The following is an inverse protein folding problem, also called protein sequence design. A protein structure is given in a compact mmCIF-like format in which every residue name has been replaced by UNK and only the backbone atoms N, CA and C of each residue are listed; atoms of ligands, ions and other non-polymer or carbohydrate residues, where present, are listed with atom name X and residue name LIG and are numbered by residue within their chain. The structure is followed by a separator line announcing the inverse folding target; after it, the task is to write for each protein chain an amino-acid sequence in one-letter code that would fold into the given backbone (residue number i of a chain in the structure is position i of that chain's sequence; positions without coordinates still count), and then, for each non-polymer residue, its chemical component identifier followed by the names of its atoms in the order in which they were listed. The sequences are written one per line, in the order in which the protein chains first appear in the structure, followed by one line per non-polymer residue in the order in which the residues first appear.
data_IF_598806058622
#
_entry.id   IF_598806058622
#
_cell.length_a   1.000
_cell.length_b   1.000
_cell.length_c   1.000
_cell.angle_alpha   90.00
_cell.angle_beta   90.00
_cell.angle_gamma   90.00
#
_symmetry.space_group_name_H-M   'P 1'
#
loop_
_entity.id
_entity.type
_entity.pdbx_description
1 polymer ?
#
# COMPACT_ATOMS: atom_id res chain seq x y z
N UNK A 1 24.13 8.28 10.68
CA UNK A 1 23.11 7.41 11.37
C UNK A 1 22.78 7.79 13.23
N UNK A 2 23.43 7.93 13.88
CA UNK A 2 23.44 8.28 15.34
C UNK A 2 22.38 9.86 15.31
N UNK A 3 22.55 10.43 14.23
CA UNK A 3 21.99 12.09 14.50
C UNK A 3 20.46 11.80 14.01
N UNK A 4 20.16 11.38 12.95
CA UNK A 4 18.89 10.71 12.49
C UNK A 4 17.77 10.00 13.68
N UNK A 5 18.71 9.06 14.42
CA UNK A 5 18.27 7.81 15.42
C UNK A 5 18.19 9.18 16.48
N UNK A 6 19.06 9.87 16.73
CA UNK A 6 18.72 10.95 18.10
C UNK A 6 17.54 11.84 17.78
N UNK A 7 18.02 12.64 16.80
CA UNK A 7 16.58 13.42 16.35
C UNK A 7 14.83 12.92 16.57
N UNK A 8 14.72 11.34 15.52
CA UNK A 8 13.90 10.40 15.59
C UNK A 8 13.45 10.13 17.24
N UNK A 9 14.34 9.77 18.59
CA UNK A 9 14.27 9.37 19.26
C UNK A 9 13.60 10.27 20.36
N UNK A 10 13.92 11.60 20.12
CA UNK A 10 13.54 12.96 20.73
C UNK A 10 12.66 13.35 20.56
N UNK A 11 12.25 13.27 19.40
CA UNK A 11 10.17 13.59 19.29
C UNK A 11 9.77 12.25 19.79
N UNK A 12 10.10 11.35 20.24
CA UNK A 12 8.86 9.96 21.13
C UNK A 12 9.19 10.64 22.78
N UNK A 13 10.57 10.26 23.01
CA UNK A 13 10.89 10.60 24.63
C UNK A 13 10.54 12.22 25.20
N UNK A 14 10.65 12.95 24.20
CA UNK A 14 11.50 14.23 24.71
C UNK A 14 12.45 14.61 25.91
N UNK A 15 13.15 13.87 26.07
CA UNK A 15 13.83 14.52 27.10
C UNK A 15 15.57 13.81 27.06
N UNK A 16 15.85 14.95 26.83
CA UNK A 16 17.44 14.91 26.32
C UNK A 16 18.27 13.62 26.87
N UNK A 17 18.54 13.67 28.04
CA UNK A 17 19.20 12.87 28.48
C UNK A 17 19.05 11.48 28.12
N UNK A 18 17.78 10.93 27.76
CA UNK A 18 17.45 9.86 27.44
C UNK A 18 17.78 9.30 26.28
N UNK A 19 17.56 10.84 25.21
CA UNK A 19 17.89 10.61 24.04
C UNK A 19 19.47 10.34 23.53
N UNK A 20 20.05 11.13 24.97
CA UNK A 20 21.89 10.90 24.50
C UNK A 20 22.21 9.86 24.93
N UNK A 21 21.59 8.93 26.30
CA UNK A 21 21.79 7.52 26.41
C UNK A 21 21.18 6.63 25.56
N UNK A 22 20.00 6.66 24.76
CA UNK A 22 19.62 5.98 23.59
C UNK A 22 20.53 5.64 22.22
N UNK A 23 21.19 6.93 21.82
CA UNK A 23 22.25 7.17 21.21
C UNK A 23 23.49 6.47 21.22
N UNK A 24 24.05 6.65 22.25
CA UNK A 24 25.05 5.71 22.94
C UNK A 24 24.73 4.81 22.77
N UNK A 25 23.79 4.17 23.23
CA UNK A 25 23.86 2.56 23.29
C UNK A 25 23.40 2.22 22.14
N UNK A 26 22.79 2.58 20.76
CA UNK A 26 23.03 2.32 19.39
C UNK A 26 24.62 2.64 18.61
N UNK A 27 25.45 3.80 18.78
CA UNK A 27 26.86 3.53 18.63
C UNK A 27 27.55 2.62 18.95
N UNK A 28 27.48 2.18 20.36
CA UNK A 28 28.12 1.17 20.74
C UNK A 28 28.07 -0.13 20.43
N UNK A 29 26.83 -0.37 19.56
CA UNK A 29 26.84 -1.64 18.29
C UNK A 29 27.40 -1.34 17.46
N UNK A 30 27.89 -0.52 17.04
CA UNK A 30 28.45 -0.47 15.38
C UNK A 30 29.43 -0.97 15.85
N UNK A 31 30.68 -1.99 14.13
CA UNK A 31 31.70 -2.26 14.12
C UNK A 31 32.48 -0.86 15.05
N UNK A 32 32.42 0.06 14.46
CA UNK A 32 33.20 0.45 14.30
C UNK A 32 32.54 2.18 15.07
N UNK A 33 32.72 1.93 16.37
CA UNK A 33 31.84 3.02 17.70
C UNK A 33 32.71 4.72 17.06
N UNK A 34 31.55 5.66 17.06
CA UNK A 34 32.09 6.89 16.78
C UNK A 34 32.58 7.13 18.60
N UNK A 35 33.76 8.21 18.63
CA UNK A 35 34.31 8.40 20.08
C UNK A 35 32.95 9.12 20.56
N UNK A 36 32.55 8.97 22.24
CA UNK A 36 31.59 9.10 23.06
C UNK A 36 31.03 10.88 22.72
N UNK A 37 32.51 11.68 23.07
CA UNK A 37 32.35 12.80 22.95
C UNK A 37 31.73 13.57 21.74
N UNK A 38 31.53 13.08 20.77
CA UNK A 38 31.28 12.99 19.35
C UNK A 38 29.53 12.93 19.35
N UNK A 39 29.32 11.51 19.39
CA UNK A 39 27.55 11.38 19.77
C UNK A 39 27.02 12.00 20.89
N UNK A 40 27.51 12.31 21.88
CA UNK A 40 27.39 13.00 22.71
C UNK A 40 26.64 14.68 22.59
N UNK A 41 27.63 14.96 21.77
CA UNK A 41 27.33 16.30 20.79
C UNK A 41 26.28 16.36 19.66
N UNK A 42 26.29 15.13 18.84
CA UNK A 42 25.42 15.31 17.96
C UNK A 42 24.63 14.80 18.74
N UNK A 43 23.79 13.70 19.47
CA UNK A 43 22.89 13.69 20.15
C UNK A 43 21.96 15.09 20.68
N UNK A 44 23.10 15.94 21.48
CA UNK A 44 22.48 17.23 22.13
C UNK A 44 22.02 18.32 20.98
N UNK A 45 22.47 18.38 19.60
CA UNK A 45 21.99 19.13 18.45
C UNK A 45 21.07 18.58 18.06
N UNK A 46 20.82 17.16 17.86
CA UNK A 46 19.38 16.13 17.40
C UNK A 46 18.52 16.89 17.81
N UNK A 47 18.73 16.36 19.54
CA UNK A 47 17.78 16.99 20.12
C UNK A 47 16.52 18.38 20.25
N UNK A 48 17.79 19.54 20.24
CA UNK A 48 17.53 20.47 20.05
C UNK A 48 16.96 21.10 18.72
N UNK A 49 16.91 20.41 17.41
CA UNK A 49 16.36 20.34 16.35
C UNK A 49 15.17 19.68 16.20
N UNK A 50 15.08 18.86 16.93
CA UNK A 50 13.81 18.00 17.31
C UNK A 50 12.74 18.48 17.80
N UNK A 51 13.03 19.47 19.29
CA UNK A 51 12.23 20.42 20.29
C UNK A 51 11.90 21.58 19.03
N UNK A 52 12.79 21.79 18.44
CA UNK A 52 12.07 23.20 17.97
C UNK A 52 11.19 22.62 16.66
N UNK A 53 11.65 21.67 16.23
CA UNK A 53 10.54 21.19 14.88
C UNK A 53 9.26 21.07 16.20
N UNK A 54 9.31 20.65 16.68
CA UNK A 54 8.08 20.05 17.46
C UNK A 54 7.47 20.68 17.80
N UNK A 55 7.83 21.96 18.45
CA UNK A 55 7.50 23.46 18.79
C UNK A 55 6.58 24.03 17.78
N UNK A 56 7.19 24.07 16.64
CA UNK A 56 6.70 24.81 15.53
C UNK A 56 5.85 24.11 15.04
N UNK A 57 5.95 22.85 15.16
CA UNK A 57 4.94 22.03 14.41
C UNK A 57 3.26 22.16 15.54
N UNK A 58 3.50 21.78 16.48
CA UNK A 58 2.73 21.62 17.55
C UNK A 58 1.77 23.57 17.23
N UNK A 59 2.67 24.17 17.23
CA UNK A 59 2.24 25.93 16.95
C UNK A 59 1.23 25.92 15.86
N UNK A 60 1.31 25.15 14.76
CA UNK A 60 1.29 24.86 13.20
C UNK A 60 -0.38 24.21 12.73
N UNK A 61 -1.02 23.76 14.51
CA UNK A 61 -2.10 22.93 14.51
C UNK A 61 -1.56 21.41 14.75
N UNK A 62 -0.09 21.25 14.66
CA UNK A 62 0.31 19.65 13.68
C UNK A 62 -0.10 19.71 12.06
N UNK A 63 0.35 21.02 11.59
CA UNK A 63 0.47 20.62 10.14
C UNK A 63 1.83 21.15 9.73
N UNK A 64 2.52 20.31 8.67
CA UNK A 64 3.49 20.11 8.25
C UNK A 64 3.73 21.51 7.38
N UNK A 65 2.36 21.80 6.43
CA UNK A 65 2.41 23.08 5.60
C UNK A 65 3.25 23.84 6.71
N UNK A 66 3.26 25.28 5.48
CA UNK A 66 3.80 26.62 6.40
C UNK A 66 4.99 27.17 7.35
N UNK A 67 5.38 25.50 8.16
CA UNK A 67 6.44 25.69 8.45
C UNK A 67 7.84 26.61 8.19
N UNK A 68 8.78 27.17 9.19
CA UNK A 68 9.89 28.16 8.61
C UNK A 68 10.65 27.28 7.98
N UNK A 69 11.19 27.86 6.76
CA UNK A 69 12.26 26.74 5.86
C UNK A 69 12.77 26.27 6.32
N UNK A 70 13.65 27.22 7.53
CA UNK A 70 15.11 27.09 8.03
C UNK A 70 14.95 25.69 9.24
N UNK A 71 13.95 24.93 9.71
CA UNK A 71 13.53 24.54 10.45
C UNK A 71 13.85 23.04 9.68
N UNK A 72 14.78 22.23 10.66
CA UNK A 72 14.72 20.81 10.51
C UNK A 72 13.97 19.87 10.46
N UNK A 73 13.53 19.36 9.51
CA UNK A 73 12.39 18.55 9.53
C UNK A 73 13.10 16.70 9.74
N UNK A 74 11.97 15.95 10.53
CA UNK A 74 11.94 14.92 10.53
C UNK A 74 12.29 14.54 9.48
N UNK A 75 13.50 13.13 8.62
CA UNK A 75 13.67 12.94 7.22
C UNK A 75 12.81 11.97 7.41
N UNK A 76 12.18 11.61 5.71
CA UNK A 76 11.35 10.36 5.63
C UNK A 76 12.11 9.39 5.51
N UNK A 77 10.87 8.50 5.69
CA UNK A 77 11.66 6.77 5.96
C UNK A 77 12.07 6.41 4.81
N UNK A 78 11.54 6.63 3.38
CA UNK A 78 12.28 6.42 2.09
C UNK A 78 13.74 7.06 2.25
N UNK A 79 14.02 8.38 2.12
CA UNK A 79 15.16 9.13 2.17
C UNK A 79 16.40 8.31 3.71
N UNK A 80 15.49 7.90 4.78
CA UNK A 80 16.59 7.39 5.66
C UNK A 80 17.01 5.67 5.09
N UNK A 81 16.08 4.93 4.44
CA UNK A 81 16.41 3.58 3.95
C UNK A 81 17.07 3.62 2.48
N UNK A 82 17.13 4.66 2.30
CA UNK A 82 18.00 5.21 0.41
C UNK A 82 19.09 5.30 1.71
N UNK A 83 19.59 6.22 2.60
CA UNK A 83 21.12 6.46 2.93
C UNK A 83 21.33 5.32 3.84
N UNK A 84 20.82 4.36 4.32
CA UNK A 84 21.27 3.44 4.67
C UNK A 84 21.49 2.19 3.95
N UNK A 85 21.36 2.46 2.64
CA UNK A 85 20.96 1.33 1.26
C UNK A 85 20.61 0.19 1.65
N UNK A 86 19.11 0.50 2.44
CA UNK A 86 18.41 -0.62 2.54
C UNK A 86 17.66 -0.83 1.07
N UNK A 87 17.74 -1.89 0.84
CA UNK A 87 16.62 -2.22 0.05
C UNK A 87 15.22 -3.67 0.31
N UNK A 88 14.75 -2.56 0.99
CA UNK A 88 13.30 -3.74 1.79
C UNK A 88 12.74 -4.37 0.46
N UNK A 89 11.93 -5.38 0.42
CA UNK A 89 11.00 -5.77 0.15
C UNK A 89 9.69 -5.31 0.27
N UNK A 90 8.76 -5.46 -0.39
CA UNK A 90 7.55 -4.79 0.46
C UNK A 90 6.95 -5.65 1.19
N UNK A 91 6.82 -6.97 1.22
CA UNK A 91 6.58 -7.93 2.34
C UNK A 91 7.89 -7.29 3.23
N UNK A 92 8.82 -7.14 3.56
CA UNK A 92 9.56 -6.41 4.67
C UNK A 92 9.04 -4.58 5.27
N UNK A 93 8.99 -4.72 4.33
CA UNK A 93 8.10 -2.87 4.19
C UNK A 93 6.44 -3.22 4.91
N UNK A 94 5.73 -4.07 4.84
CA UNK A 94 4.61 -4.29 5.13
C UNK A 94 4.60 -4.82 6.55
N UNK A 95 6.13 -5.31 6.85
CA UNK A 95 6.25 -6.13 8.60
C UNK A 95 6.36 -4.61 9.67
N UNK A 96 7.31 -4.05 8.68
CA UNK A 96 7.58 -2.29 9.79
C UNK A 96 6.73 -1.76 9.57
N UNK A 97 5.54 -1.51 8.60
CA UNK A 97 4.64 -0.76 8.45
C UNK A 97 3.50 -1.32 9.53
N UNK A 98 3.45 -1.87 10.35
CA UNK A 98 2.19 -2.12 11.23
C UNK A 98 1.42 -1.07 11.68
N UNK A 99 1.13 0.31 10.34
CA UNK A 99 1.04 1.52 10.76
C UNK A 99 -0.11 1.54 9.45
N UNK A 100 -1.13 1.54 9.81
CA UNK A 100 -2.30 1.35 8.65
C UNK A 100 -2.69 2.90 7.89
N UNK A 101 -1.85 2.34 6.91
CA UNK A 101 -2.69 3.96 5.57
C UNK A 101 -3.53 3.37 4.76
N UNK A 102 -4.23 4.05 4.07
CA UNK A 102 -5.49 3.72 3.53
C UNK A 102 -5.27 3.12 1.93
N UNK A 103 -4.23 2.88 1.27
CA UNK A 103 -4.42 1.92 0.21
C UNK A 103 -3.82 0.50 1.09
N UNK A 104 -3.20 0.32 2.37
CA UNK A 104 -2.57 -0.99 2.98
C UNK A 104 -4.16 -1.08 3.99
N UNK A 105 -4.95 -0.45 4.18
CA UNK A 105 -6.36 -0.76 4.73
C UNK A 105 -7.51 -1.04 3.57
N UNK A 106 -7.04 -0.38 2.16
CA UNK A 106 -7.86 -0.96 1.38
C UNK A 106 -7.45 -2.11 0.42
N UNK A 107 -5.99 -2.60 0.76
CA UNK A 107 -5.64 -4.07 -0.06
C UNK A 107 -6.03 -5.02 0.88
N UNK A 108 -5.93 -4.59 2.46
CA UNK A 108 -6.37 -5.70 3.71
C UNK A 108 -7.93 -6.05 3.17
N UNK A 109 -8.72 -4.95 3.10
CA UNK A 109 -10.47 -4.96 2.85
C UNK A 109 -10.66 -6.20 1.65
N UNK A 110 -9.92 -5.65 0.80
CA UNK A 110 -9.50 -6.30 -0.81
C UNK A 110 -9.56 -7.68 -0.75
N UNK A 111 -8.46 -8.36 0.15
CA UNK A 111 -8.14 -9.52 0.25
C UNK A 111 -9.03 -10.34 0.81
N UNK A 112 -9.44 -9.85 2.30
CA UNK A 112 -10.16 -10.05 2.93
C UNK A 112 -11.62 -10.74 2.18
N UNK A 113 -12.39 -9.37 1.41
CA UNK A 113 -13.89 -9.51 0.83
C UNK A 113 -13.41 -10.54 -0.37
N UNK A 114 -12.21 -10.55 -1.09
CA UNK A 114 -11.94 -11.91 -1.95
C UNK A 114 -11.64 -13.46 -1.12
N UNK A 115 -11.43 -13.57 -0.09
CA UNK A 115 -11.27 -14.77 0.27
C UNK A 115 -12.59 -15.30 0.84
N UNK A 116 -13.48 -14.24 1.60
CA UNK A 116 -14.94 -14.42 2.43
C UNK A 116 -15.53 -14.93 0.92
N UNK A 117 -15.20 -14.31 -0.49
CA UNK A 117 -16.16 -15.00 -1.53
C UNK A 117 -15.92 -16.25 -1.90
N UNK A 118 -14.63 -16.81 -1.98
CA UNK A 118 -13.72 -17.69 -2.31
C UNK A 118 -14.28 -18.79 -1.32
N UNK A 119 -14.90 -18.31 0.35
CA UNK A 119 -15.17 -19.33 0.94
C UNK A 119 -16.82 -19.60 1.10
N UNK A 120 -17.71 -18.48 0.52
CA UNK A 120 -19.01 -18.31 -0.35
C UNK A 120 -19.14 -19.21 -1.96
N UNK A 121 -18.13 -20.14 -2.16
CA UNK A 121 -18.43 -20.67 -3.33
C UNK A 121 -18.34 -19.75 -4.74
N UNK A 122 -17.74 -18.32 -4.41
CA UNK A 122 -17.86 -17.20 -5.78
C UNK A 122 -17.18 -17.80 -6.14
N UNK A 123 -17.21 -18.07 -7.65
CA UNK A 123 -16.29 -18.29 -8.53
C UNK A 123 -15.12 -17.07 -8.67
N UNK A 124 -13.92 -17.40 -9.34
CA UNK A 124 -13.25 -16.57 -9.97
C UNK A 124 -13.60 -15.54 -11.49
N UNK A 125 -13.58 -14.67 -11.70
CA UNK A 125 -13.65 -13.79 -12.56
C UNK A 125 -13.23 -14.18 -13.96
N UNK A 126 -12.38 -15.00 -14.24
CA UNK A 126 -11.81 -15.99 -15.03
C UNK A 126 -12.36 -16.80 -15.22
N UNK A 127 -13.08 -17.86 -14.51
CA UNK A 127 -13.84 -18.73 -15.07
C UNK A 127 -15.59 -18.31 -15.31
N UNK A 128 -15.96 -17.06 -15.14
CA UNK A 128 -17.11 -16.49 -15.42
C UNK A 128 -17.14 -15.80 -16.87
N UNK A 129 -16.16 -14.99 -17.16
CA UNK A 129 -15.40 -14.91 -18.67
C UNK A 129 -15.21 -15.96 -19.61
N UNK A 130 -15.40 -17.18 -19.13
CA UNK A 130 -14.37 -18.12 -20.13
C UNK A 130 -15.91 -18.99 -20.87
N UNK A 131 -16.68 -18.62 -19.48
CA UNK A 131 -17.81 -19.24 -19.88
C UNK A 131 -18.89 -18.63 -20.90
N UNK A 132 -18.44 -17.48 -21.00
CA UNK A 132 -19.57 -16.73 -21.41
C UNK A 132 -18.44 -16.37 -22.89
N UNK A 133 -17.46 -16.43 -23.04
CA UNK A 133 -16.26 -16.93 -24.55
C UNK A 133 -17.32 -17.99 -25.49
N UNK A 134 -17.49 -19.01 -24.12
CA UNK A 134 -17.86 -20.62 -25.06
C UNK A 134 -18.94 -20.31 -25.51
N UNK A 135 -20.13 -19.36 -24.77
CA UNK A 135 -21.30 -19.52 -24.93
C UNK A 135 -21.54 -18.73 -26.50
N UNK A 136 -20.70 -17.22 -26.48
CA UNK A 136 -20.38 -16.62 -27.33
C UNK A 136 -20.26 -17.23 -28.54
N UNK A 137 -19.14 -18.32 -28.44
CA UNK A 137 -18.66 -19.16 -29.55
C UNK A 137 -20.15 -20.22 -30.31
N UNK A 138 -20.81 -20.56 -29.49
CA UNK A 138 -21.95 -21.31 -29.27
C UNK A 138 -23.00 -20.74 -30.58
N UNK A 139 -23.22 -19.67 -30.08
CA UNK A 139 -24.14 -18.25 -30.55
C UNK A 139 -23.64 -18.45 -32.12
N UNK A 140 -22.41 -17.86 -31.87
CA UNK A 140 -22.33 -17.79 -33.69
C UNK A 140 -22.02 -18.91 -34.24
N UNK A 141 -21.92 -20.25 -34.12
CA UNK A 141 -21.94 -21.30 -34.49
C UNK A 141 -23.61 -21.90 -34.83
N UNK A 142 -24.42 -21.62 -33.97
CA UNK A 142 -25.71 -21.90 -33.99
C UNK A 142 -26.72 -21.00 -35.04
N UNK A 143 -26.02 -19.47 -35.04
CA UNK A 143 -26.74 -18.45 -35.65
C UNK A 143 -25.92 -18.90 -37.13
N UNK A 144 -25.22 -19.45 -37.89
CA UNK A 144 -24.49 -19.81 -38.97
C UNK A 144 -25.60 -21.37 -39.60
N UNK A 145 -25.78 -22.20 -38.84
CA UNK A 145 -26.38 -23.59 -38.81
C UNK A 145 -27.90 -23.19 -39.09
N UNK A 146 -28.52 -22.41 -38.07
CA UNK A 146 -30.00 -22.08 -38.44
C UNK A 146 -30.23 -20.28 -38.49
N UNK A 147 -29.85 -20.04 -39.77
CA UNK A 147 -30.04 -18.44 -40.08
C UNK A 147 -31.51 -17.68 -39.65
N UNK A 148 -32.20 -19.25 -39.63
CA UNK A 148 -33.76 -18.37 -39.59
C UNK A 148 -34.52 -18.64 -37.92
N UNK A 149 -33.63 -19.23 -37.44
CA UNK A 149 -33.78 -19.76 -36.11
C UNK A 149 -34.32 -18.61 -35.15
N UNK A 150 -35.49 -18.90 -34.32
CA UNK A 150 -35.56 -17.35 -33.82
C UNK A 150 -35.47 -17.51 -32.19
N UNK A 151 -35.23 -16.42 -31.63
CA UNK A 151 -34.81 -16.41 -30.10
C UNK A 151 -35.36 -17.01 -29.67
N UNK A 152 -36.24 -17.47 -29.21
CA UNK A 152 -37.03 -19.09 -28.61
C UNK A 152 -36.36 -20.23 -28.85
N UNK A 153 -36.09 -20.87 -30.16
CA UNK A 153 -35.34 -21.74 -30.07
C UNK A 153 -33.51 -21.75 -30.09
N UNK A 154 -33.20 -20.78 -30.18
CA UNK A 154 -31.56 -20.40 -29.39
C UNK A 154 -31.68 -20.57 -28.18
N UNK A 155 -32.33 -20.21 -27.25
CA UNK A 155 -32.81 -20.07 -25.69
C UNK A 155 -32.55 -21.41 -25.39
N UNK A 156 -33.57 -22.30 -26.17
CA UNK A 156 -33.71 -23.59 -25.96
C UNK A 156 -32.30 -24.14 -25.84
N UNK A 157 -31.49 -23.92 -26.99
CA UNK A 157 -30.55 -24.78 -27.71
C UNK A 157 -28.98 -24.67 -26.68
N UNK A 158 -29.75 -23.06 -26.38
CA UNK A 158 -28.28 -22.91 -25.63
C UNK A 158 -28.28 -23.06 -23.72
N UNK A 159 -29.42 -23.36 -23.52
CA UNK A 159 -30.18 -23.59 -22.30
C UNK A 159 -29.88 -22.27 -21.22
N UNK A 160 -30.57 -21.36 -22.02
CA UNK A 160 -30.13 -19.76 -21.45
C UNK A 160 -31.62 -19.12 -22.01
N UNK A 161 -31.52 -17.53 -20.80
CA UNK A 161 -32.77 -16.83 -21.52
C UNK A 161 -33.00 -16.34 -22.90
N UNK A 162 -34.02 -16.20 -23.33
CA UNK A 162 -34.22 -15.03 -24.89
C UNK A 162 -33.85 -13.81 -24.75
N UNK A 163 -33.51 -13.51 -22.79
CA UNK A 163 -33.09 -12.09 -22.48
C UNK A 163 -31.37 -12.07 -22.93
N UNK A 164 -30.86 -13.39 -22.53
CA UNK A 164 -29.80 -13.01 -22.86
C UNK A 164 -29.03 -13.50 -24.09
N UNK A 165 -29.38 -14.24 -24.67
CA UNK A 165 -29.44 -14.63 -26.29
C UNK A 165 -29.75 -12.98 -27.17
N UNK A 166 -30.72 -11.87 -27.29
CA UNK A 166 -30.97 -10.58 -27.32
C UNK A 166 -29.50 -10.00 -27.04
N UNK A 167 -29.29 -10.21 -25.95
CA UNK A 167 -27.87 -9.42 -25.38
C UNK A 167 -27.01 -9.96 -26.38
N UNK A 168 -26.30 -11.13 -26.19
CA UNK A 168 -25.18 -11.87 -27.31
C UNK A 168 -25.35 -11.42 -28.47
N UNK A 169 -26.38 -11.47 -29.03
CA UNK A 169 -26.96 -11.15 -30.44
C UNK A 169 -26.32 -9.41 -30.63
N UNK A 170 -26.11 -8.96 -29.31
CA UNK A 170 -26.02 -6.96 -30.06
C UNK A 170 -24.13 -7.45 -29.52
N UNK A 171 -23.89 -7.89 -28.39
CA UNK A 171 -22.50 -8.04 -28.33
C UNK A 171 -21.64 -8.86 -29.75
N UNK A 172 -22.07 -10.00 -30.32
CA UNK A 172 -21.99 -10.58 -31.77
C UNK A 172 -21.95 -9.33 -32.80
N UNK A 173 -23.08 -8.11 -32.80
CA UNK A 173 -22.82 -7.44 -33.98
C UNK A 173 -21.83 -6.28 -33.95
N UNK A 174 -21.98 -6.33 -32.69
CA UNK A 174 -21.03 -5.21 -32.48
C UNK A 174 -19.35 -5.12 -32.39
N UNK A 175 -18.87 -6.37 -32.81
CA UNK A 175 -17.54 -6.73 -32.75
C UNK A 175 -16.76 -8.06 -33.74
#
# INVERSE_FOLDING_TARGET
MTYIYAFTTALIVKQQVATVEMTRQLNDRFTEPQKTREVKRTAKDAYKDAITFFDAYVKNNCEMKELPRNLIKPMKNTTVLDKLNLNLTQGEKEHLSTLLDKAESQRRDTVRKRVKRREQGVKPRGEYLGKKEGKLKQLKEALINNPKATNKELATLLQTSIRQIQRYKQEVATG
#
